data_IF_940089132628
#
_entry.id   IF_940089132628
#
_cell.length_a   1.000
_cell.length_b   1.000
_cell.length_c   1.000
_cell.angle_alpha   90.00
_cell.angle_beta   90.00
_cell.angle_gamma   90.00
#
_symmetry.space_group_name_H-M   'P 1'
#
loop_
_entity.id
_entity.type
_entity.pdbx_description
1 polymer ?
#
# COMPACT_ATOMS: atom_id res chain seq x y z
N UNK A 1 -1.15 -13.60 -4.11
CA UNK A 1 -1.04 -12.89 -2.49
C UNK A 1 -0.38 -11.56 -2.83
N UNK A 2 0.45 -11.61 -3.52
CA UNK A 2 1.01 -9.88 -3.66
C UNK A 2 0.28 -8.65 -4.00
N UNK A 3 -0.30 -9.16 -5.19
CA UNK A 3 -1.67 -8.54 -5.78
C UNK A 3 -3.11 -8.79 -5.09
N UNK A 4 -3.09 -9.54 -4.58
CA UNK A 4 -4.12 -9.85 -3.34
C UNK A 4 -3.81 -8.55 -2.37
N UNK A 5 -3.00 -8.68 -1.63
CA UNK A 5 -2.56 -7.53 -0.31
C UNK A 5 -2.74 -6.39 -0.81
N UNK A 6 -2.52 -6.03 -2.42
CA UNK A 6 -2.55 -4.63 -2.95
C UNK A 6 -3.88 -4.29 -3.05
N UNK A 7 -4.54 -5.09 -3.95
CA UNK A 7 -5.97 -5.45 -3.88
C UNK A 7 -6.74 -4.68 -2.53
N UNK A 8 -6.43 -5.53 -1.22
CA UNK A 8 -6.88 -5.30 0.03
C UNK A 8 -6.32 -3.66 0.65
N UNK A 9 -5.04 -3.52 0.16
CA UNK A 9 -4.68 -1.62 0.39
C UNK A 9 -5.30 -1.11 -0.52
N UNK A 10 -5.83 -1.20 -1.25
CA UNK A 10 -6.85 -0.25 -2.38
C UNK A 10 -8.34 -0.13 -1.52
N UNK A 11 -8.79 -0.83 -0.88
CA UNK A 11 -9.98 -1.32 -0.59
C UNK A 11 -9.87 -0.66 1.15
N UNK A 12 -9.48 -1.05 1.86
CA UNK A 12 -9.05 -0.31 3.05
C UNK A 12 -8.71 1.36 2.92
N UNK A 13 -7.90 1.16 1.69
CA UNK A 13 -7.93 3.06 2.11
C UNK A 13 -9.03 3.63 1.49
N UNK A 14 -10.07 3.13 0.39
CA UNK A 14 -11.36 3.49 0.09
C UNK A 14 -12.20 3.32 1.03
N UNK A 15 -12.34 2.45 2.38
CA UNK A 15 -12.84 2.69 3.61
C UNK A 15 -12.48 3.64 4.51
N UNK A 16 -11.19 4.50 4.60
CA UNK A 16 -10.77 5.39 5.30
C UNK A 16 -9.84 4.30 6.36
N UNK A 17 -10.01 3.12 6.27
CA UNK A 17 -8.76 2.71 7.11
C UNK A 17 -7.47 2.47 6.55
N UNK A 18 -6.37 3.88 6.60
CA UNK A 18 -5.40 4.06 6.31
C UNK A 18 -4.45 3.17 7.02
N UNK A 19 -4.57 2.90 8.38
CA UNK A 19 -3.51 1.76 9.33
C UNK A 19 -3.78 0.69 8.70
N UNK A 20 -4.74 -0.12 8.46
CA UNK A 20 -5.11 -1.19 7.46
C UNK A 20 -4.48 -1.20 6.01
N UNK A 21 -4.52 -0.40 5.30
CA UNK A 21 -3.96 -0.26 4.29
C UNK A 21 -2.61 -0.26 3.94
N UNK A 22 -2.01 1.07 5.11
CA UNK A 22 -0.49 0.73 5.04
C UNK A 22 0.24 -0.44 4.72
N UNK A 23 -0.02 -1.11 6.06
CA UNK A 23 -0.08 -2.89 6.38
C UNK A 23 0.30 -3.62 5.28
N UNK A 24 -0.96 -3.48 4.70
CA UNK A 24 -1.34 -4.04 3.53
C UNK A 24 -0.20 -3.86 2.74
N UNK A 25 -0.02 -3.11 1.97
CA UNK A 25 0.79 -2.56 0.81
C UNK A 25 2.50 -2.42 1.53
N UNK A 26 3.18 -2.69 2.44
CA UNK A 26 4.01 -3.15 3.12
C UNK A 26 4.47 -4.22 2.79
N UNK A 27 3.48 -5.19 3.30
CA UNK A 27 3.56 -6.55 3.18
C UNK A 27 3.56 -7.17 1.50
N UNK A 28 2.93 -6.01 0.63
CA UNK A 28 2.40 -6.80 -0.70
C UNK A 28 3.75 -5.76 -1.54
N UNK A 29 4.47 -4.80 -1.33
CA UNK A 29 5.85 -4.20 -1.32
C UNK A 29 7.20 -5.86 -0.87
N UNK A 30 6.90 -5.66 -0.02
CA UNK A 30 8.03 -6.99 0.47
C UNK A 30 8.04 -8.10 -0.28
N UNK A 31 6.83 -8.98 -1.33
CA UNK A 31 6.43 -9.50 -2.11
C UNK A 31 7.01 -9.75 -3.37
N UNK A 32 6.46 -8.01 -3.85
CA UNK A 32 7.03 -7.78 -5.50
C UNK A 32 8.61 -7.54 -5.05
N UNK A 33 9.14 -6.88 -4.38
CA UNK A 33 10.47 -6.96 -4.03
C UNK A 33 11.21 -8.21 -4.26
N UNK A 34 10.94 -9.60 -3.26
CA UNK A 34 11.22 -10.80 -3.34
C UNK A 34 11.20 -11.44 -4.96
N UNK A 35 9.97 -11.04 -5.45
CA UNK A 35 9.63 -11.92 -6.71
C UNK A 35 10.81 -11.10 -7.87
N UNK A 36 11.21 -9.36 -7.39
CA UNK A 36 12.19 -8.53 -8.69
C UNK A 36 10.95 -8.03 -9.26
N UNK A 37 9.52 -7.70 -8.79
CA UNK A 37 8.62 -7.19 -9.59
C UNK A 37 8.81 -5.09 -9.39
N UNK A 38 9.77 -5.21 -10.36
CA UNK A 38 9.92 -3.66 -10.50
C UNK A 38 8.94 -2.81 -10.49
N UNK A 39 8.26 -3.59 -11.26
CA UNK A 39 6.72 -2.22 -12.00
C UNK A 39 5.71 -2.19 -10.51
N UNK A 40 5.41 -3.13 -9.56
CA UNK A 40 5.15 -3.18 -8.63
C UNK A 40 4.70 -2.83 -7.90
N UNK A 41 6.27 -3.04 -7.66
CA UNK A 41 7.02 -2.24 -6.26
C UNK A 41 6.64 -0.62 -6.42
N UNK A 42 7.02 -0.10 -7.96
CA UNK A 42 7.00 1.04 -7.76
C UNK A 42 5.86 1.41 -7.85
N UNK A 43 4.42 0.98 -8.32
CA UNK A 43 3.40 1.20 -8.21
C UNK A 43 2.64 1.30 -6.74
N UNK A 44 3.30 -0.12 -6.40
CA UNK A 44 2.67 0.22 -4.67
C UNK A 44 3.41 0.88 -3.56
N UNK A 45 4.37 1.48 -4.13
CA UNK A 45 5.28 2.40 -2.97
C UNK A 45 4.55 3.55 -3.84
N UNK A 46 3.86 4.07 -4.91
CA UNK A 46 3.49 5.19 -4.90
C UNK A 46 2.43 5.23 -3.99
N UNK A 47 1.25 4.08 -4.26
CA UNK A 47 0.31 3.95 -3.32
C UNK A 47 0.28 4.49 -1.95
N UNK A 48 0.88 3.59 -1.33
CA UNK A 48 1.64 3.86 0.24
C UNK A 48 1.67 5.36 0.70
N UNK A 49 2.70 5.66 -0.33
CA UNK A 49 3.12 7.27 -0.15
C UNK A 49 2.09 8.24 -0.02
N UNK A 50 1.36 8.16 -1.16
CA UNK A 50 -0.07 8.84 -0.91
C UNK A 50 -0.98 8.75 0.30
N UNK A 51 -0.76 7.91 0.75
CA UNK A 51 -1.36 7.30 1.64
C UNK A 51 -1.10 7.76 3.01
N UNK A 52 0.57 7.71 3.17
CA UNK A 52 0.94 8.34 4.28
C UNK A 52 1.19 9.92 4.18
N UNK A 53 0.92 10.49 2.99
CA UNK A 53 0.33 11.83 3.09
C UNK A 53 -0.72 12.19 3.78
N UNK A 54 -1.91 11.36 3.06
CA UNK A 54 -2.99 11.24 3.84
C UNK A 54 -3.41 11.35 5.18
N UNK A 55 -2.70 10.50 5.61
CA UNK A 55 -2.74 9.85 7.19
C UNK A 55 -2.07 11.39 7.78
N UNK A 56 -1.23 11.74 7.41
CA UNK A 56 -0.44 12.59 7.96
C UNK A 56 -1.07 14.13 7.83
N UNK A 57 -2.16 14.48 7.01
CA UNK A 57 -2.90 15.47 6.84
C UNK A 57 -4.32 15.53 8.13
N UNK A 58 -4.76 14.18 8.36
CA UNK A 58 -5.78 13.98 9.11
C UNK A 58 -5.48 13.71 10.41
N UNK A 59 -4.03 13.88 11.04
CA UNK A 59 -3.47 14.04 11.82
C UNK A 59 -3.32 15.53 12.59
N UNK A 60 -3.39 16.14 11.83
CA UNK A 60 -3.08 17.73 11.74
C UNK A 60 -4.26 18.53 12.33
#
# INVERSE_FOLDING_TARGET
MASSLSTLGDFAMRRGNLGQASDNFRQALALFQQMGMRTQVVQTGASLLRMERELARQRG
#
